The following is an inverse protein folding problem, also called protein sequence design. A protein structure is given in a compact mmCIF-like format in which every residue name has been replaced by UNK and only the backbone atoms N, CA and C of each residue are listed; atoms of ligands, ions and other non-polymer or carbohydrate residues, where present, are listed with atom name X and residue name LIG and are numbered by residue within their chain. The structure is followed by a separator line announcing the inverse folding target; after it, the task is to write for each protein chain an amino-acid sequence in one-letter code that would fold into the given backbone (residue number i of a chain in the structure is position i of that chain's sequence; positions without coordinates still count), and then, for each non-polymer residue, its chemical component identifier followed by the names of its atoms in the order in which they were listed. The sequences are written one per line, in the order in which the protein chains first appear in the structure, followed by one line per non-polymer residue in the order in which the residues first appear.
data_IF_434496747545
#
_entry.id   IF_434496747545
#
_cell.length_a   1.000
_cell.length_b   1.000
_cell.length_c   1.000
_cell.angle_alpha   90.00
_cell.angle_beta   90.00
_cell.angle_gamma   90.00
#
_symmetry.space_group_name_H-M   'P 1'
#
loop_
_entity.id
_entity.type
_entity.pdbx_description
1 polymer ?
#
# COMPACT_ATOMS: atom_id res chain seq x y z
N UNK A 1 -5.89 8.93 8.08
CA UNK A 1 -5.22 7.73 7.73
C UNK A 1 -4.80 6.91 8.68
N UNK A 2 -5.43 5.57 8.04
CA UNK A 2 -5.46 4.23 9.27
C UNK A 2 -3.82 3.31 8.54
N UNK A 3 -3.17 3.81 9.65
CA UNK A 3 -1.75 2.94 9.25
C UNK A 3 -1.95 1.59 9.83
N UNK A 4 -1.52 1.24 9.13
CA UNK A 4 -1.69 -0.73 8.62
C UNK A 4 -0.34 -1.08 9.76
N UNK A 5 0.87 -0.65 9.06
CA UNK A 5 1.90 -1.30 9.79
C UNK A 5 2.82 -0.40 9.86
N UNK A 6 4.13 -0.97 10.86
CA UNK A 6 5.89 -0.26 10.00
C UNK A 6 6.60 -1.61 10.29
N UNK A 7 7.68 -1.43 8.97
CA UNK A 7 8.45 -2.54 8.77
C UNK A 7 9.95 -1.46 8.38
N UNK A 8 11.14 -1.62 9.58
CA UNK A 8 11.74 -1.40 8.51
C UNK A 8 12.01 -0.04 8.78
N UNK A 9 11.55 1.05 9.42
CA UNK A 9 11.18 2.58 9.77
C UNK A 9 10.45 3.03 8.61
N UNK A 10 10.24 2.19 7.81
CA UNK A 10 8.88 2.90 6.67
C UNK A 10 7.37 2.53 7.12
N UNK A 11 6.53 2.96 7.25
CA UNK A 11 5.10 3.32 7.27
C UNK A 11 4.32 3.12 6.60
N UNK A 12 3.48 1.78 6.79
CA UNK A 12 2.43 1.48 5.38
C UNK A 12 1.28 1.86 5.89
N UNK A 13 0.43 2.64 5.01
CA UNK A 13 -0.97 3.07 5.28
C UNK A 13 -1.93 3.01 4.13
N UNK A 14 -2.99 3.51 4.51
CA UNK A 14 -3.72 4.39 3.17
C UNK A 14 -3.94 5.60 2.99
N UNK A 15 -4.33 6.02 2.09
CA UNK A 15 -4.38 7.43 1.85
C UNK A 15 -5.84 7.59 1.31
N UNK A 16 -6.43 9.00 1.70
CA UNK A 16 -7.88 8.77 1.57
C UNK A 16 -8.35 9.56 -0.03
N UNK A 17 -9.61 9.84 -0.72
CA UNK A 17 -10.08 10.47 -1.67
C UNK A 17 -8.96 10.62 -3.03
N UNK A 18 -9.06 9.45 -3.44
CA UNK A 18 -8.21 9.11 -4.27
C UNK A 18 -9.05 8.34 -6.10
N UNK A 19 -10.18 9.31 -5.74
CA UNK A 19 -10.83 8.93 -7.35
C UNK A 19 -11.62 7.72 -7.52
N UNK A 20 -11.79 7.12 -6.34
CA UNK A 20 -12.07 5.19 -7.13
C UNK A 20 -11.09 4.53 -7.24
N UNK A 21 -9.98 4.80 -7.25
CA UNK A 21 -8.99 3.93 -7.35
C UNK A 21 -8.95 2.49 -6.89
N UNK A 22 -8.11 1.60 -7.48
CA UNK A 22 -8.30 -0.23 -7.00
C UNK A 22 -7.30 -0.17 -5.68
N UNK A 23 -7.04 -1.16 -4.96
CA UNK A 23 -6.56 -1.34 -4.00
C UNK A 23 -5.37 -0.84 -4.06
N UNK A 24 -4.94 -0.02 -3.18
CA UNK A 24 -3.18 -0.25 -3.04
C UNK A 24 -2.83 0.56 -1.49
N UNK A 25 -1.81 0.64 -1.26
CA UNK A 25 -1.16 1.79 -0.51
C UNK A 25 -0.08 2.34 -0.64
N UNK A 26 0.21 3.67 0.65
CA UNK A 26 1.21 4.07 0.31
C UNK A 26 2.30 4.04 1.56
N UNK A 27 3.48 4.32 1.41
CA UNK A 27 4.96 3.77 1.58
C UNK A 27 5.75 4.87 1.95
N UNK A 28 6.04 5.65 3.08
CA UNK A 28 6.87 6.52 4.04
C UNK A 28 7.68 6.34 4.90
N UNK A 29 8.95 6.73 5.16
CA UNK A 29 9.65 6.94 6.25
C UNK A 29 9.21 7.78 7.60
N UNK A 30 8.86 6.96 8.09
CA UNK A 30 8.28 7.48 9.75
C UNK A 30 6.94 7.91 9.30
N UNK A 31 6.80 9.10 9.35
CA UNK A 31 5.32 9.65 8.90
C UNK A 31 4.33 9.55 7.65
N UNK A 32 3.37 9.58 7.09
CA UNK A 32 2.68 9.62 5.86
C UNK A 32 3.20 11.05 5.13
N UNK A 33 3.40 11.29 4.20
CA UNK A 33 3.75 12.11 3.56
C UNK A 33 2.73 12.37 2.16
N UNK A 34 2.57 13.31 1.24
CA UNK A 34 1.68 13.81 -0.09
C UNK A 34 2.17 13.02 -0.92
N UNK A 35 3.68 12.83 -1.45
CA UNK A 35 4.33 12.19 -1.99
C UNK A 35 5.29 11.09 -1.57
N UNK A 36 4.22 9.84 -1.42
CA UNK A 36 4.49 8.51 -0.98
C UNK A 36 4.89 7.85 -2.00
N UNK A 37 5.67 6.77 -1.71
CA UNK A 37 5.61 5.83 -2.79
C UNK A 37 4.27 4.92 -2.31
N UNK A 38 3.52 4.78 -4.03
CA UNK A 38 2.32 3.99 -3.79
C UNK A 38 3.02 2.55 -4.69
N UNK A 39 2.18 1.77 -4.05
CA UNK A 39 2.00 0.57 -4.12
C UNK A 39 0.39 -0.18 -4.65
N UNK A 40 0.39 -0.71 -5.75
CA UNK A 40 -0.96 -1.42 -6.46
C UNK A 40 -0.64 -2.92 -5.51
N UNK A 41 -2.10 -3.12 -5.13
CA UNK A 41 -2.69 -4.91 -4.88
C UNK A 41 -2.67 -5.58 -6.40
N UNK A 42 -2.39 -6.38 -6.76
CA UNK A 42 -2.78 -7.54 -7.64
C UNK A 42 -3.67 -8.79 -7.55
N UNK A 43 -4.71 -9.10 -8.16
CA UNK A 43 -5.69 -9.89 -8.18
C UNK A 43 -4.85 -11.58 -8.02
N UNK A 44 -3.89 -11.31 -8.13
CA UNK A 44 -2.74 -12.80 -8.23
C UNK A 44 -2.38 -13.07 -6.60
N UNK A 45 -2.59 -12.01 -5.85
CA UNK A 45 -2.14 -11.54 -4.16
C UNK A 45 -0.68 -11.52 -4.29
N UNK A 46 0.05 -10.38 -5.06
CA UNK A 46 1.05 -9.74 -5.32
C UNK A 46 0.74 -8.21 -5.35
N UNK A 47 2.04 -7.19 -6.06
CA UNK A 47 1.68 -6.19 -5.43
C UNK A 47 2.98 -5.85 -6.80
N UNK A 48 2.43 -4.37 -7.31
CA UNK A 48 2.97 -3.63 -8.63
C UNK A 48 3.51 -2.00 -8.12
N UNK A 49 4.91 -1.28 -8.08
CA UNK A 49 5.16 -0.48 -7.65
C UNK A 49 4.58 0.58 -8.74
N UNK A 50 3.27 1.22 -8.09
CA UNK A 50 3.10 2.73 -9.29
C UNK A 50 3.53 3.65 -9.44
N UNK A 51 4.51 3.92 -8.38
CA UNK A 51 5.06 5.41 -8.37
C UNK A 51 6.23 5.43 -6.87
N UNK A 52 7.08 5.65 -7.12
CA UNK A 52 8.51 5.89 -6.50
C UNK A 52 8.55 7.21 -5.52
N UNK A 53 7.64 7.98 -5.33
CA UNK A 53 7.79 9.35 -4.74
C UNK A 53 8.29 9.48 -3.55
N UNK A 54 8.90 8.79 -2.82
CA UNK A 54 9.79 8.64 -1.54
C UNK A 54 11.43 8.30 -1.56
N UNK A 55 11.41 8.08 -2.80
CA UNK A 55 12.73 7.94 -3.83
C UNK A 55 13.57 6.88 -2.55
N UNK A 56 13.00 5.44 -1.90
CA UNK A 56 13.00 4.51 -1.45
C UNK A 56 14.09 3.78 -2.59
N UNK A 57 15.73 2.93 -2.01
CA UNK A 57 15.88 2.32 -2.89
C UNK A 57 15.79 1.25 -3.45
N UNK A 58 15.68 0.56 -4.97
CA UNK A 58 15.35 -0.36 -5.47
C UNK A 58 15.33 -2.17 -4.26
N UNK A 59 16.59 -1.77 -3.56
CA UNK A 59 16.62 -3.20 -3.20
C UNK A 59 15.75 -3.25 -1.65
N UNK A 60 15.17 -1.87 -1.04
CA UNK A 60 14.40 -1.34 -0.05
C UNK A 60 12.98 -1.84 -0.62
N UNK A 61 12.80 -1.44 -1.62
CA UNK A 61 11.22 -1.34 -2.12
C UNK A 61 10.84 -2.91 -2.54
N UNK A 62 12.22 -3.55 -3.28
CA UNK A 62 11.97 -5.10 -2.74
C UNK A 62 11.39 -5.61 -2.09
N UNK A 63 12.46 -5.47 -1.07
CA UNK A 63 12.04 -6.06 0.27
C UNK A 63 10.35 -5.67 1.08
N UNK A 64 9.82 -4.23 0.94
CA UNK A 64 8.81 -4.14 1.15
C UNK A 64 7.89 -4.43 0.18
N UNK A 65 7.73 -4.75 -0.49
CA UNK A 65 6.96 -5.38 -2.19
C UNK A 65 6.59 -7.05 -1.41
N UNK A 66 7.93 -7.55 -0.94
CA UNK A 66 7.82 -8.90 -0.56
C UNK A 66 6.60 -9.13 0.87
N UNK A 67 7.32 -8.09 1.86
CA UNK A 67 6.19 -8.14 2.86
C UNK A 67 4.66 -7.25 2.99
N UNK A 68 5.14 -6.71 1.87
CA UNK A 68 3.60 -6.11 1.33
C UNK A 68 2.72 -7.34 0.79
N UNK A 69 2.90 -7.71 0.12
CA UNK A 69 2.22 -9.42 -0.75
C UNK A 69 1.87 -10.22 0.75
N UNK A 70 3.10 -10.56 1.27
CA UNK A 70 3.30 -11.50 2.50
C UNK A 70 1.56 -11.22 3.66
N UNK A 71 1.83 -9.30 3.37
CA UNK A 71 0.24 -9.33 4.43
C UNK A 71 -1.07 -8.96 3.71
N UNK A 72 -1.42 -9.32 2.15
CA UNK A 72 -2.12 -9.36 1.32
C UNK A 72 -3.12 -9.07 2.16
N UNK A 73 -4.31 -10.50 2.42
CA UNK A 73 -5.57 -10.35 2.99
C UNK A 73 -5.26 -9.64 4.55
N UNK A 74 -4.35 -9.17 5.32
CA UNK A 74 -4.58 -8.34 6.14
C UNK A 74 -4.92 -7.12 5.73
N UNK A 75 -4.19 -6.72 4.17
CA UNK A 75 -4.39 -5.06 3.29
C UNK A 75 -5.77 -5.13 3.12
N UNK A 76 -6.13 -6.58 2.43
CA UNK A 76 -7.82 -6.35 1.87
C UNK A 76 -8.77 -6.75 3.24
N UNK A 77 -8.62 -6.93 4.26
CA UNK A 77 -9.96 -6.68 5.39
C UNK A 77 -9.53 -5.48 5.77
N UNK A 78 -8.24 -4.44 6.08
CA UNK A 78 -8.05 -3.13 6.70
C UNK A 78 -8.86 -2.50 5.22
N UNK A 79 -8.66 -2.49 4.39
CA UNK A 79 -9.22 -1.53 3.39
C UNK A 79 -10.69 -1.85 3.24
N UNK A 80 -11.04 -2.78 3.06
CA UNK A 80 -12.87 -2.52 3.60
C UNK A 80 -13.04 -1.79 4.46
N UNK A 81 -12.77 -2.46 5.65
CA UNK A 81 -13.23 -1.38 6.60
C UNK A 81 -12.87 -0.29 6.83
N UNK A 82 -11.80 0.33 6.33
CA UNK A 82 -11.36 1.96 5.97
C UNK A 82 -12.38 2.53 4.83
N UNK A 83 -12.43 2.05 3.98
CA UNK A 83 -13.62 2.49 3.22
C UNK A 83 -15.34 1.83 3.01
N UNK A 84 -15.48 1.36 4.03
CA UNK A 84 -17.03 0.91 4.57
C UNK A 84 -17.19 0.20 2.82
N UNK A 85 -16.36 -0.88 1.99
CA UNK A 85 -17.12 -1.00 1.01
C UNK A 85 -16.74 -2.97 1.11
N UNK A 86 -17.83 -3.86 0.45
CA UNK A 86 -17.39 -5.32 0.65
C UNK A 86 -16.83 -5.56 -0.83
N UNK A 87 -16.85 -5.02 -2.16
CA UNK A 87 -16.00 -5.09 -2.99
C UNK A 87 -14.64 -4.46 -3.03
N UNK A 88 -13.93 -5.41 -3.59
CA UNK A 88 -12.54 -4.47 -3.88
C UNK A 88 -11.64 -4.64 -4.95
N UNK A 89 -11.94 -3.31 -6.02
CA UNK A 89 -11.45 -3.99 -7.14
C UNK A 89 -9.45 -4.00 -6.91
N UNK A 90 -9.44 -4.61 -7.68
CA UNK A 90 -7.92 -4.96 -7.78
C UNK A 90 -7.08 -4.12 -9.05
N UNK A 91 -5.76 -3.86 -9.14
CA UNK A 91 -4.89 -3.52 -10.19
C UNK A 91 -4.61 -4.59 -11.16
N UNK A 92 -5.17 -4.97 -12.40
CA UNK A 92 -5.51 -6.27 -13.18
C UNK A 92 -5.84 -7.14 -12.34
#
# INVERSE_FOLDING_TARGET
MPKLFTVSGYTVYFWSNENGEPIHVHVSKGKPTPNATKIWLTRSGGCILASNGSKISNKQLNELMEFISAQFFLICAKWKKAFVTDDIKFYC
#
